data_IF_388313375344
#
_entry.id   IF_388313375344
#
_cell.length_a   1.000
_cell.length_b   1.000
_cell.length_c   1.000
_cell.angle_alpha   90.00
_cell.angle_beta   90.00
_cell.angle_gamma   90.00
#
_symmetry.space_group_name_H-M   'P 1'
#
loop_
_entity.id
_entity.type
_entity.pdbx_description
1 polymer ?
#
# COMPACT_ATOMS: atom_id res chain seq x y z
N UNK A 1 55.26 -2.07 -13.21
CA UNK A 1 55.29 -1.09 -12.62
C UNK A 1 53.82 -1.16 -11.65
N UNK A 2 54.35 -1.03 -10.28
CA UNK A 2 52.79 -1.05 -9.68
C UNK A 2 52.42 0.61 -9.58
N UNK A 3 51.60 0.94 -9.85
CA UNK A 3 50.74 1.92 -10.07
C UNK A 3 50.06 2.38 -8.50
N UNK A 4 51.27 3.05 -7.75
CA UNK A 4 50.09 3.49 -6.54
C UNK A 4 49.60 4.63 -6.87
N UNK A 5 48.38 4.19 -6.19
CA UNK A 5 47.35 5.87 -5.47
C UNK A 5 47.79 6.83 -4.91
N UNK A 6 47.41 7.89 -5.43
CA UNK A 6 48.00 9.16 -4.29
C UNK A 6 46.91 9.47 -3.14
N UNK A 7 47.43 10.10 -2.26
CA UNK A 7 46.43 10.74 -1.33
C UNK A 7 45.29 11.20 -1.86
N UNK A 8 45.65 12.42 -2.56
CA UNK A 8 45.04 13.20 -2.97
C UNK A 8 43.84 12.73 -4.41
N UNK A 9 43.77 11.58 -5.08
CA UNK A 9 43.19 11.18 -5.94
C UNK A 9 42.39 10.00 -4.55
N UNK A 10 42.07 9.90 -3.61
CA UNK A 10 41.28 9.38 -2.84
C UNK A 10 40.52 10.60 -2.33
N UNK A 11 41.55 11.49 -1.39
CA UNK A 11 40.25 12.21 -1.15
C UNK A 11 39.44 12.99 -2.04
N UNK A 12 39.72 13.37 -3.29
CA UNK A 12 38.37 13.78 -4.21
C UNK A 12 37.91 13.04 -4.66
N UNK A 13 38.06 11.64 -4.74
CA UNK A 13 37.01 10.68 -4.67
C UNK A 13 36.46 10.39 -3.69
N UNK A 14 36.63 10.41 -2.59
CA UNK A 14 35.83 10.59 -1.32
C UNK A 14 35.06 11.85 -1.01
N UNK A 15 34.97 12.92 -1.64
CA UNK A 15 34.54 14.11 -1.56
C UNK A 15 33.28 14.52 -2.39
N UNK A 16 33.55 13.69 -3.27
CA UNK A 16 32.67 13.47 -4.69
C UNK A 16 31.65 12.53 -4.28
N UNK A 17 32.05 11.47 -3.60
CA UNK A 17 30.80 10.23 -3.40
C UNK A 17 29.80 10.63 -1.71
N UNK A 18 30.91 11.84 -1.42
CA UNK A 18 30.12 12.66 0.03
C UNK A 18 28.61 13.51 -0.53
N UNK A 19 29.23 14.38 -1.44
CA UNK A 19 28.27 14.77 -2.22
C UNK A 19 26.99 14.32 -2.63
N UNK A 20 27.21 13.08 -3.28
CA UNK A 20 26.23 12.40 -4.06
C UNK A 20 25.52 11.74 -3.27
N UNK A 21 26.15 10.93 -1.86
CA UNK A 21 25.27 10.45 -0.57
C UNK A 21 24.58 11.26 -0.18
N UNK A 22 24.83 12.79 -0.06
CA UNK A 22 24.10 13.88 0.73
C UNK A 22 22.88 14.10 -0.13
N UNK A 23 22.98 14.03 -0.77
CA UNK A 23 21.45 14.43 -2.48
C UNK A 23 20.66 13.22 -1.83
N UNK A 24 21.18 11.96 -1.89
CA UNK A 24 20.48 10.61 -1.87
C UNK A 24 19.57 10.55 -0.76
N UNK A 25 20.13 11.15 0.30
CA UNK A 25 19.69 11.07 1.74
C UNK A 25 17.94 11.48 1.82
N UNK A 26 18.24 13.28 1.37
CA UNK A 26 17.01 13.74 1.31
C UNK A 26 15.88 13.51 0.38
N UNK A 27 15.98 12.80 -0.37
CA UNK A 27 14.88 12.28 -1.31
C UNK A 27 14.29 10.92 -1.04
N UNK A 28 15.02 10.26 -0.30
CA UNK A 28 14.74 8.89 0.16
C UNK A 28 13.51 8.64 0.97
N UNK A 29 13.32 9.34 2.61
CA UNK A 29 11.98 9.53 3.25
C UNK A 29 10.68 9.93 2.52
N UNK A 30 11.17 10.58 1.44
CA UNK A 30 10.17 10.61 0.33
C UNK A 30 9.33 9.88 -0.01
N UNK A 31 10.06 9.51 -1.10
CA UNK A 31 10.14 7.99 -1.86
C UNK A 31 9.69 6.93 -1.07
N UNK A 32 10.14 6.37 0.03
CA UNK A 32 9.57 5.43 0.83
C UNK A 32 8.12 5.66 1.20
N UNK A 33 7.86 7.11 1.35
CA UNK A 33 6.12 7.23 2.08
C UNK A 33 5.62 7.03 0.80
N UNK A 34 6.02 7.58 -0.20
CA UNK A 34 5.33 7.21 -1.55
C UNK A 34 4.90 5.94 -1.80
N UNK A 35 5.55 5.09 -1.69
CA UNK A 35 5.93 3.69 -1.76
C UNK A 35 4.58 3.16 -1.08
N UNK A 36 4.85 3.15 0.35
CA UNK A 36 3.68 3.23 0.85
C UNK A 36 2.39 3.24 0.37
N UNK A 37 2.38 4.25 0.05
CA UNK A 37 0.56 5.05 -0.05
C UNK A 37 0.19 4.75 -1.69
N UNK A 38 1.41 3.92 -2.58
CA UNK A 38 1.21 3.84 -3.89
C UNK A 38 0.68 1.84 -3.51
N UNK A 39 1.43 1.01 -2.43
CA UNK A 39 0.77 -0.09 -1.51
C UNK A 39 -0.41 0.10 -1.51
N UNK A 40 -0.94 0.94 -0.41
CA UNK A 40 -2.56 0.61 -0.09
C UNK A 40 -3.49 1.40 -1.18
N UNK A 41 -3.15 2.08 -1.89
CA UNK A 41 -3.97 2.15 -3.34
C UNK A 41 -4.06 0.79 -4.03
N UNK A 42 -3.21 0.17 -4.35
CA UNK A 42 -3.34 -1.18 -4.90
C UNK A 42 -3.76 -2.31 -3.81
N UNK A 43 -3.86 -2.21 -2.87
CA UNK A 43 -4.60 -3.30 -2.48
C UNK A 43 -5.83 -3.15 -1.97
N UNK A 44 -6.54 -1.36 -2.05
CA UNK A 44 -7.28 -1.55 -1.86
C UNK A 44 -8.13 -1.48 -3.41
N UNK A 45 -7.57 -1.07 -3.98
CA UNK A 45 -8.10 -1.61 -5.71
C UNK A 45 -8.14 -3.31 -6.18
N UNK A 46 -7.23 -3.76 -5.39
CA UNK A 46 -7.59 -5.12 -5.55
C UNK A 46 -8.64 -5.90 -5.03
N UNK A 47 -8.85 -4.81 -3.65
CA UNK A 47 -9.86 -5.50 -2.88
C UNK A 47 -11.15 -5.33 -3.38
N UNK A 48 -11.15 -4.08 -3.87
CA UNK A 48 -12.45 -3.26 -4.96
C UNK A 48 -12.69 -4.40 -6.03
N UNK A 49 -11.76 -4.85 -6.64
CA UNK A 49 -12.28 -6.38 -7.85
C UNK A 49 -12.47 -7.49 -7.44
N UNK A 50 -11.96 -7.97 -5.74
CA UNK A 50 -12.76 -9.27 -5.35
C UNK A 50 -13.70 -9.24 -4.98
N UNK A 51 -14.15 -7.70 -4.18
CA UNK A 51 -15.46 -7.78 -4.41
C UNK A 51 -16.71 -7.89 -5.63
N UNK A 52 -16.05 -7.27 -6.20
CA UNK A 52 -17.12 -7.10 -7.37
C UNK A 52 -17.36 -8.43 -7.96
N UNK A 53 -16.11 -9.30 -7.87
CA UNK A 53 -16.48 -10.79 -8.34
C UNK A 53 -17.51 -11.45 -7.48
N UNK A 54 -17.07 -11.32 -6.25
CA UNK A 54 -17.82 -11.71 -5.01
C UNK A 54 -19.46 -11.19 -5.31
N UNK A 55 -19.64 -10.30 -5.27
CA UNK A 55 -21.04 -9.82 -5.48
C UNK A 55 -21.90 -10.91 -6.79
N UNK A 56 -21.43 -10.98 -7.44
CA UNK A 56 -22.01 -11.71 -8.98
C UNK A 56 -21.99 -13.11 -8.56
N UNK A 57 -21.21 -13.70 -7.35
CA UNK A 57 -21.34 -14.77 -6.89
C UNK A 57 -22.45 -15.21 -6.09
N UNK A 58 -22.45 -13.68 -5.50
CA UNK A 58 -23.46 -14.10 -3.90
C UNK A 58 -25.03 -13.60 -4.03
N UNK A 59 -25.85 -13.88 -5.28
CA UNK A 59 -26.49 -13.22 -5.62
C UNK A 59 -27.33 -11.69 -5.51
N UNK A 60 -25.95 -10.96 -5.88
CA UNK A 60 -26.29 -9.50 -6.19
C UNK A 60 -25.47 -8.70 -4.28
N UNK A 61 -24.68 -9.68 -3.20
CA UNK A 61 -24.89 -9.17 -2.40
C UNK A 61 -23.02 -9.27 -2.18
N UNK A 62 -22.93 -7.72 -1.37
CA UNK A 62 -21.60 -8.08 -0.97
C UNK A 62 -21.04 -8.71 0.09
N UNK A 63 -19.92 -9.74 -0.29
CA UNK A 63 -19.79 -10.36 1.27
C UNK A 63 -19.04 -9.10 2.66
N UNK A 64 -19.60 -10.13 3.92
CA UNK A 64 -18.52 -9.43 4.70
C UNK A 64 -16.96 -8.71 4.60
N UNK A 65 -17.03 -7.61 5.11
CA UNK A 65 -15.19 -7.23 5.37
C UNK A 65 -14.94 -7.03 6.45
N UNK A 66 -14.25 -7.50 6.70
CA UNK A 66 -13.89 -7.48 8.64
C UNK A 66 -12.43 -6.68 8.41
N UNK A 67 -12.23 -6.18 9.80
CA UNK A 67 -10.94 -5.39 10.10
C UNK A 67 -11.14 -4.05 10.08
N UNK A 68 -12.25 -3.55 10.37
CA UNK A 68 -12.72 -2.03 10.71
C UNK A 68 -11.95 -1.29 11.76
N UNK A 69 -11.14 -0.59 11.73
CA UNK A 69 -10.17 0.35 12.82
C UNK A 69 -9.22 -0.66 12.80
N UNK A 70 -8.66 -1.42 12.36
CA UNK A 70 -7.31 -2.35 12.64
C UNK A 70 -6.36 -1.71 11.42
N UNK A 71 -5.12 -2.46 11.60
CA UNK A 71 -4.06 -2.38 10.65
C UNK A 71 -4.21 -3.52 9.24
N UNK A 72 -5.19 -4.50 9.19
CA UNK A 72 -5.45 -5.49 8.37
C UNK A 72 -7.06 -5.36 8.09
N UNK A 73 -7.31 -5.40 6.42
CA UNK A 73 -8.47 -5.45 6.21
C UNK A 73 -8.59 -6.97 5.03
N UNK A 74 -9.93 -7.22 5.38
CA UNK A 74 -9.94 -8.67 4.93
C UNK A 74 -11.67 -8.91 4.32
N UNK A 75 -11.90 -9.90 3.65
CA UNK A 75 -12.47 -10.43 3.19
C UNK A 75 -12.78 -12.03 2.41
N UNK A 76 -14.14 -12.56 2.54
CA UNK A 76 -14.20 -14.15 2.07
C UNK A 76 -15.02 -14.42 1.40
N UNK A 77 -14.66 -14.59 0.49
CA UNK A 77 -15.90 -15.40 -0.52
C UNK A 77 -15.69 -16.75 -1.00
N UNK A 78 -14.89 -17.15 -0.05
CA UNK A 78 -14.43 -18.78 -0.41
C UNK A 78 -15.76 -19.42 -0.34
N UNK A 79 -16.94 -19.37 0.84
CA UNK A 79 -17.72 -20.47 0.66
C UNK A 79 -18.89 -20.39 -0.94
N UNK A 80 -18.34 -19.25 -1.64
CA UNK A 80 -19.09 -18.92 -2.54
C UNK A 80 -18.16 -19.32 -3.93
N UNK A 81 -17.04 -20.20 -3.62
CA UNK A 81 -16.27 -20.50 -4.66
C UNK A 81 -15.17 -19.21 -5.20
N UNK A 82 -15.28 -18.47 -4.87
CA UNK A 82 -14.65 -17.05 -5.00
C UNK A 82 -13.15 -16.75 -4.09
N UNK A 83 -12.69 -16.11 -4.70
CA UNK A 83 -11.46 -15.82 -4.08
C UNK A 83 -11.59 -15.05 -2.21
N UNK A 84 -10.65 -15.22 -1.25
CA UNK A 84 -10.72 -14.06 -0.30
C UNK A 84 -9.08 -13.86 -0.23
N UNK A 85 -9.34 -12.62 0.58
CA UNK A 85 -7.85 -11.78 0.13
C UNK A 85 -8.05 -11.08 1.55
N UNK A 86 -6.61 -10.94 2.24
CA UNK A 86 -6.32 -9.94 3.26
C UNK A 86 -5.28 -9.29 2.91
N UNK A 87 -5.16 -7.81 3.24
CA UNK A 87 -4.42 -6.63 3.15
C UNK A 87 -4.07 -6.39 4.62
N UNK A 88 -2.58 -6.30 4.87
CA UNK A 88 -2.46 -5.57 6.12
C UNK A 88 -1.22 -4.45 5.68
N UNK A 89 -1.56 -3.09 6.59
CA UNK A 89 -0.67 -2.10 5.72
C UNK A 89 0.80 -1.86 6.45
N UNK A 90 1.65 -1.67 5.38
CA UNK A 90 2.97 -1.38 5.71
C UNK A 90 3.63 -0.81 6.82
N UNK A 91 2.99 0.09 7.77
CA UNK A 91 3.02 0.46 9.50
C UNK A 91 1.42 0.50 10.02
N UNK A 92 1.42 1.22 10.51
CA UNK A 92 0.60 1.39 11.58
C UNK A 92 -1.15 1.77 11.04
N UNK A 93 -1.33 2.05 9.78
CA UNK A 93 -2.36 3.35 9.23
C UNK A 93 -3.60 1.98 9.77
N UNK A 94 -4.75 2.56 10.32
CA UNK A 94 -5.91 1.43 10.12
C UNK A 94 -7.12 1.94 8.84
N UNK A 95 -7.85 0.50 8.50
CA UNK A 95 -8.20 0.77 7.61
C UNK A 95 -9.85 1.10 8.54
N UNK A 96 -10.80 1.66 7.85
CA UNK A 96 -11.77 2.27 7.81
C UNK A 96 -12.98 1.51 7.23
N UNK A 97 -13.91 1.06 7.31
CA UNK A 97 -14.79 0.01 7.09
C UNK A 97 -16.03 0.30 7.08
N UNK A 98 -16.67 0.74 6.15
CA UNK A 98 -18.20 1.15 6.15
C UNK A 98 -18.90 0.12 5.45
N UNK A 99 -20.06 -0.14 5.89
CA UNK A 99 -21.10 -1.16 4.89
C UNK A 99 -20.26 -2.32 4.89
N UNK A 100 -20.71 -3.41 3.70
CA UNK A 100 -20.41 -5.15 3.57
C UNK A 100 -21.89 -5.78 4.52
N UNK A 101 -21.31 -7.12 3.72
CA UNK A 101 -22.87 -8.03 3.98
C UNK A 101 -24.21 -7.58 3.42
N UNK A 102 -23.94 -7.14 2.74
CA UNK A 102 -25.25 -5.48 2.23
C UNK A 102 -25.02 -5.17 0.13
N UNK A 103 -26.21 -4.62 0.26
CA UNK A 103 -26.05 -3.86 -0.94
C UNK A 103 -24.56 -2.75 -1.57
N UNK A 104 -24.65 -2.17 -0.42
CA UNK A 104 -22.91 -1.19 -0.35
C UNK A 104 -21.74 -1.65 0.49
N UNK A 105 -20.72 -1.21 -0.01
CA UNK A 105 -19.64 -0.85 0.73
C UNK A 105 -18.76 0.38 0.20
N UNK A 106 -17.86 0.52 1.82
CA UNK A 106 -16.66 1.56 1.38
C UNK A 106 -15.69 1.02 2.45
N UNK A 107 -14.31 1.24 2.12
CA UNK A 107 -13.21 0.82 2.52
C UNK A 107 -12.35 2.24 2.57
N UNK A 108 -11.81 2.13 3.50
CA UNK A 108 -11.07 3.86 3.27
C UNK A 108 -9.82 3.79 4.01
N UNK A 109 -8.64 4.54 3.57
CA UNK A 109 -7.39 4.13 4.56
C UNK A 109 -6.80 5.86 4.30
N UNK A 110 -6.48 6.16 5.61
CA UNK A 110 -5.28 7.47 5.24
C UNK A 110 -3.99 7.33 5.25
N UNK A 111 -3.36 8.23 3.73
CA UNK A 111 -2.44 8.06 3.49
C UNK A 111 -1.16 8.54 4.01
N UNK A 112 0.14 8.93 3.99
CA UNK A 112 0.82 9.56 4.48
C UNK A 112 0.96 11.16 4.65
N UNK A 113 0.48 11.32 3.45
CA UNK A 113 -0.20 12.87 3.36
C UNK A 113 -1.16 13.53 4.13
N UNK A 114 -1.58 12.64 4.84
CA UNK A 114 -3.04 12.68 5.78
C UNK A 114 -4.44 12.83 4.64
N UNK A 115 -4.07 12.66 3.38
CA UNK A 115 -5.42 12.54 2.42
C UNK A 115 -5.56 11.05 2.88
N UNK A 116 -7.22 11.27 2.24
CA UNK A 116 -7.82 9.73 2.77
C UNK A 116 -8.50 8.98 1.02
N UNK A 117 -7.75 7.93 0.81
CA UNK A 117 -8.05 7.11 -0.12
C UNK A 117 -9.52 6.37 0.08
N UNK A 118 -10.22 5.96 -0.30
CA UNK A 118 -11.45 5.14 -0.32
C UNK A 118 -11.75 4.91 -1.90
N UNK A 119 -12.11 3.34 -1.43
CA UNK A 119 -12.70 2.97 -2.81
C UNK A 119 -14.31 2.24 -2.25
N UNK A 120 -15.05 2.28 -2.89
CA UNK A 120 -16.80 1.67 -2.76
C UNK A 120 -17.39 0.97 -3.99
N UNK A 121 -18.48 0.78 -3.47
CA UNK A 121 -19.20 -0.18 -4.47
C UNK A 121 -19.38 0.64 -5.97
N UNK A 122 -19.31 -0.11 -7.04
CA UNK A 122 -19.52 0.62 -8.41
C UNK A 122 -21.02 0.29 -9.03
N UNK A 123 -22.00 -0.47 -8.35
CA UNK A 123 -23.35 -0.59 -8.99
C UNK A 123 -23.90 0.40 -8.23
#
# INVERSE_FOLDING_TARGET
MKKSFTLLEMLVVIGIIAILVSMGFASYSTVQKKTRDAKRKGDLSAMQKVLEQCYSLNSYTYPAITGNGTTSVSTNCTALGGPSITFTDPTTKTYTVVGGAGATYSVSVTLEDTTVYTISNQQ
#
